data_IF_818941672173
#
_entry.id   IF_818941672173
#
_cell.length_a   1.000
_cell.length_b   1.000
_cell.length_c   1.000
_cell.angle_alpha   90.00
_cell.angle_beta   90.00
_cell.angle_gamma   90.00
#
_symmetry.space_group_name_H-M   'P 1'
#
loop_
_entity.id
_entity.type
_entity.pdbx_description
1 polymer ?
#
# COMPACT_ATOMS: atom_id res chain seq x y z
N UNK A 1 -7.46 -35.43 0.03
CA UNK A 1 -6.36 -34.55 0.43
C UNK A 1 -5.99 -33.52 -1.09
N UNK A 2 -6.93 -34.16 -2.34
CA UNK A 2 -7.08 -33.20 -3.43
C UNK A 2 -7.74 -32.07 -2.94
N UNK A 3 -8.77 -31.78 -2.59
CA UNK A 3 -9.48 -30.69 -2.50
C UNK A 3 -9.37 -29.81 -1.29
N UNK A 4 -8.61 -29.74 -0.17
CA UNK A 4 -7.98 -29.16 0.42
C UNK A 4 -7.10 -28.29 -0.36
N UNK A 5 -6.10 -28.82 -0.87
CA UNK A 5 -5.09 -28.09 -2.09
C UNK A 5 -5.58 -27.16 -2.76
N UNK A 6 -6.88 -27.57 -3.73
CA UNK A 6 -7.52 -26.98 -4.36
C UNK A 6 -8.27 -25.86 -3.98
N UNK A 7 -8.54 -26.02 -2.15
CA UNK A 7 -9.35 -24.99 -2.03
C UNK A 7 -8.67 -23.85 -1.36
N UNK A 8 -7.07 -24.23 -0.96
CA UNK A 8 -5.68 -23.61 -0.74
C UNK A 8 -4.95 -22.54 -1.52
N UNK A 9 -5.36 -23.19 -3.12
CA UNK A 9 -4.86 -22.28 -4.37
C UNK A 9 -5.94 -21.22 -4.75
N UNK A 10 -7.30 -21.80 -4.49
CA UNK A 10 -8.38 -20.83 -4.45
C UNK A 10 -8.21 -19.18 -4.38
N UNK A 11 -7.58 -19.21 -3.30
CA UNK A 11 -7.54 -18.25 -2.26
C UNK A 11 -6.41 -17.57 -2.12
N UNK A 12 -5.36 -18.01 -2.14
CA UNK A 12 -3.73 -17.73 -2.23
C UNK A 12 -3.12 -17.62 -3.78
N UNK A 13 -3.68 -16.77 -4.31
CA UNK A 13 -3.07 -16.06 -5.61
C UNK A 13 -1.54 -15.05 -6.00
N UNK A 14 -0.84 -15.60 -6.42
CA UNK A 14 -0.06 -14.75 -6.63
C UNK A 14 -0.10 -13.35 -7.12
N UNK A 15 -1.28 -13.61 -8.35
CA UNK A 15 -1.45 -12.31 -9.00
C UNK A 15 -2.28 -10.93 -8.17
N UNK A 16 -2.93 -11.47 -7.09
CA UNK A 16 -3.66 -10.46 -6.75
C UNK A 16 -2.69 -10.29 -5.52
N UNK A 17 -1.37 -10.71 -4.75
CA UNK A 17 -0.98 -10.26 -3.82
C UNK A 17 -0.14 -9.18 -5.08
N UNK A 18 0.22 -9.19 -5.98
CA UNK A 18 1.08 -8.86 -6.64
C UNK A 18 0.37 -7.50 -7.05
N UNK A 19 -0.39 -7.54 -7.54
CA UNK A 19 -2.05 -6.35 -8.18
C UNK A 19 -2.12 -5.20 -6.65
N UNK A 20 -1.93 -6.09 -5.52
CA UNK A 20 -2.19 -4.77 -4.36
C UNK A 20 -1.15 -4.37 -4.02
N UNK A 21 0.05 -5.20 -4.27
CA UNK A 21 1.03 -3.91 -3.81
C UNK A 21 1.30 -2.76 -4.73
N UNK A 22 0.09 -3.00 -5.89
CA UNK A 22 0.00 -1.78 -6.97
C UNK A 22 -0.55 -0.73 -6.61
N UNK A 23 -1.91 -1.78 -6.18
CA UNK A 23 -2.87 -0.52 -5.90
C UNK A 23 -2.85 0.41 -4.64
N UNK A 24 -1.54 -0.23 -3.61
CA UNK A 24 -1.74 0.56 -2.62
C UNK A 24 -0.85 1.86 -3.50
N UNK A 25 0.24 1.41 -3.91
CA UNK A 25 1.03 2.70 -4.42
C UNK A 25 0.53 3.63 -5.46
N UNK A 26 -0.91 3.31 -6.04
CA UNK A 26 -1.98 4.15 -6.76
C UNK A 26 -2.34 4.81 -5.75
N UNK A 27 -2.96 4.74 -4.80
CA UNK A 27 -3.50 4.90 -3.51
C UNK A 27 -5.08 4.64 -3.72
N UNK A 28 -5.00 3.48 -4.43
CA UNK A 28 -6.77 3.02 -5.01
C UNK A 28 -6.91 2.07 -3.30
N UNK A 29 -6.42 1.62 -2.75
CA UNK A 29 -6.41 0.86 -1.20
C UNK A 29 -6.13 1.91 -0.52
N UNK A 30 -6.45 2.25 0.57
CA UNK A 30 -6.00 3.81 1.49
C UNK A 30 -6.02 3.20 2.66
N UNK A 31 -5.85 2.20 2.71
CA UNK A 31 -5.97 1.68 4.56
C UNK A 31 -4.40 0.47 4.38
N UNK A 32 -3.83 0.15 5.46
CA UNK A 32 -2.92 -1.20 5.58
C UNK A 32 -3.19 -0.60 7.65
N UNK A 33 -3.50 -2.31 7.26
CA UNK A 33 -4.07 -3.03 9.14
C UNK A 33 -3.27 -4.30 8.74
N UNK A 34 -2.81 -4.65 10.31
CA UNK A 34 -1.72 -5.63 10.69
C UNK A 34 -2.73 -6.98 10.56
N UNK A 35 -3.82 -6.57 10.51
CA UNK A 35 -4.90 -8.40 11.03
C UNK A 35 -4.35 -9.36 12.07
N UNK A 36 -3.86 -8.39 13.15
CA UNK A 36 -3.32 -9.03 14.39
C UNK A 36 -4.15 -10.18 14.89
N UNK A 37 -3.15 -11.36 14.72
CA UNK A 37 -3.29 -12.58 15.70
C UNK A 37 -5.11 -13.87 14.62
N UNK A 38 -5.32 -12.87 13.29
CA UNK A 38 -6.19 -13.50 12.22
C UNK A 38 -5.10 -14.12 11.27
N UNK A 39 -4.63 -13.10 10.86
CA UNK A 39 -3.48 -13.51 9.76
C UNK A 39 -2.27 -13.02 9.64
N UNK A 40 -1.64 -12.14 10.36
CA UNK A 40 -0.62 -10.82 10.61
C UNK A 40 0.02 -10.66 11.69
N UNK A 41 0.86 -9.83 11.54
CA UNK A 41 1.92 -10.10 12.88
C UNK A 41 1.76 -8.25 13.02
N UNK A 42 1.07 -7.97 14.11
CA UNK A 42 0.99 -6.60 14.89
C UNK A 42 1.85 -5.82 14.96
N UNK A 43 3.35 -6.64 15.36
CA UNK A 43 4.75 -5.48 15.24
C UNK A 43 5.03 -5.28 13.68
N UNK A 44 4.72 -5.98 12.97
CA UNK A 44 5.59 -5.63 11.23
C UNK A 44 4.69 -4.50 10.67
N UNK A 45 3.43 -3.88 11.20
CA UNK A 45 2.28 -3.12 10.34
C UNK A 45 3.54 -1.94 9.82
N UNK A 46 4.15 -1.19 10.42
CA UNK A 46 4.94 -0.30 9.79
C UNK A 46 6.20 -0.67 8.99
N UNK A 47 6.69 -1.82 9.69
CA UNK A 47 7.64 -1.93 8.46
C UNK A 47 7.70 -2.56 7.37
N UNK A 48 6.10 -3.46 7.07
CA UNK A 48 5.42 -3.69 5.75
C UNK A 48 4.91 -2.59 5.08
N UNK A 49 4.83 -1.67 5.92
CA UNK A 49 4.20 0.00 5.09
C UNK A 49 5.57 0.42 4.17
N UNK A 50 7.20 0.65 4.98
CA UNK A 50 7.60 0.70 4.44
C UNK A 50 8.68 0.31 3.49
N UNK A 51 8.40 -1.12 3.37
CA UNK A 51 8.73 -2.25 2.64
C UNK A 51 7.78 -2.35 1.10
N UNK A 52 6.64 -2.34 1.47
CA UNK A 52 5.58 -2.19 0.28
C UNK A 52 6.15 -0.48 -0.70
N UNK A 53 6.60 0.51 0.47
CA UNK A 53 6.41 1.63 -0.70
C UNK A 53 8.07 1.56 -0.92
N UNK A 54 9.45 1.26 -0.29
CA UNK A 54 10.45 0.94 -1.53
C UNK A 54 10.41 -0.42 -2.50
N UNK A 55 9.88 -1.48 -2.34
CA UNK A 55 9.85 -2.21 -3.58
C UNK A 55 9.25 -1.50 -4.68
N UNK A 56 7.91 -0.98 -4.06
CA UNK A 56 7.32 -0.34 -5.54
C UNK A 56 7.77 1.10 -6.02
N UNK A 57 8.76 1.66 -5.60
CA UNK A 57 9.75 2.65 -6.21
C UNK A 57 10.62 1.73 -6.89
N UNK A 58 11.25 0.73 -6.61
CA UNK A 58 11.91 -0.40 -7.20
C UNK A 58 11.33 -0.46 -8.40
N UNK A 59 10.15 -0.96 -8.27
CA UNK A 59 9.58 -1.68 -9.50
C UNK A 59 8.69 -0.57 -10.97
N UNK A 60 7.97 0.24 -10.05
CA UNK A 60 7.43 1.58 -10.98
C UNK A 60 8.14 2.85 -11.15
N UNK A 61 9.70 2.81 -10.51
CA UNK A 61 10.22 4.52 -10.42
C UNK A 61 9.56 5.19 -9.73
N UNK A 62 9.27 6.82 -10.23
CA UNK A 62 9.32 7.72 -9.50
C UNK A 62 7.64 7.70 -9.72
N UNK A 63 6.63 8.45 -8.62
CA UNK A 63 5.31 9.02 -8.78
C UNK A 63 5.60 9.90 -9.84
N UNK A 64 4.23 9.94 -10.43
CA UNK A 64 4.22 11.69 -11.19
C UNK A 64 3.83 13.00 -10.72
N UNK A 65 3.33 12.93 -9.06
CA UNK A 65 3.65 13.59 -8.21
C UNK A 65 4.62 13.57 -7.37
N UNK A 66 5.94 13.43 -7.83
CA UNK A 66 7.20 13.12 -6.82
C UNK A 66 8.02 14.57 -7.31
N UNK A 67 8.46 15.11 -6.63
CA UNK A 67 9.30 16.23 -7.33
C UNK A 67 10.69 15.59 -7.04
N UNK A 68 11.20 16.49 -8.74
CA UNK A 68 12.66 16.25 -8.96
C UNK A 68 13.92 15.93 -7.92
N UNK A 69 14.06 14.51 -7.57
CA UNK A 69 15.43 14.25 -6.37
C UNK A 69 14.61 14.00 -4.64
N UNK A 70 13.45 14.38 -4.97
CA UNK A 70 12.72 13.06 -3.55
C UNK A 70 11.77 12.73 -4.01
N UNK A 71 11.18 11.79 -2.99
CA UNK A 71 9.76 10.80 -2.92
C UNK A 71 9.14 11.30 -1.90
N UNK A 72 8.82 12.58 -1.53
CA UNK A 72 8.20 13.19 -0.43
C UNK A 72 6.47 12.56 -0.43
N UNK A 73 5.86 12.38 -1.93
CA UNK A 73 4.73 12.48 -2.02
C UNK A 73 4.19 10.91 -1.64
N UNK A 74 5.23 9.76 -2.24
CA UNK A 74 5.71 8.27 -2.10
C UNK A 74 5.11 8.18 -0.43
N UNK A 75 6.12 9.05 0.36
CA UNK A 75 6.42 8.78 1.82
C UNK A 75 4.63 9.11 2.57
N UNK A 76 4.49 10.40 2.10
CA UNK A 76 3.39 10.72 2.57
C UNK A 76 2.14 9.78 2.46
N UNK A 77 1.87 9.37 1.26
CA UNK A 77 0.77 8.46 0.86
C UNK A 77 0.76 7.22 1.73
N UNK A 78 1.97 6.89 1.83
CA UNK A 78 2.38 5.07 3.06
C UNK A 78 1.78 5.73 4.27
N UNK A 79 2.27 6.59 5.02
CA UNK A 79 2.39 7.10 6.38
C UNK A 79 0.58 7.43 6.53
N UNK A 80 0.25 7.84 5.33
CA UNK A 80 -1.25 8.19 6.25
C UNK A 80 -1.93 6.91 5.80
N UNK A 81 -1.92 6.22 4.59
CA UNK A 81 -2.41 4.81 5.08
C UNK A 81 -1.98 3.51 6.36
N UNK A 82 -0.67 4.04 7.28
CA UNK A 82 -1.10 3.41 8.41
C UNK A 82 -1.45 3.55 9.28
N UNK A 83 -1.83 4.96 9.54
CA UNK A 83 -2.05 6.00 10.58
C UNK A 83 -3.30 6.07 10.27
N UNK A 84 -4.72 5.19 9.85
CA UNK A 84 -6.17 5.47 10.55
C UNK A 84 -6.24 6.25 9.42
N UNK A 85 -6.14 7.42 9.10
CA UNK A 85 -6.28 8.63 8.69
C UNK A 85 -6.81 8.44 7.18
N UNK A 86 -7.83 7.25 6.83
CA UNK A 86 -8.26 7.29 5.17
C UNK A 86 -8.92 8.36 4.90
N UNK A 87 -9.20 9.76 6.01
CA UNK A 87 -9.63 10.79 5.25
C UNK A 87 -8.91 11.68 4.85
N UNK A 88 -7.70 11.78 5.70
CA UNK A 88 -6.32 12.81 5.02
C UNK A 88 -5.64 12.23 3.70
N UNK A 89 -5.77 10.97 3.65
CA UNK A 89 -5.55 10.57 2.28
C UNK A 89 -6.43 10.47 0.90
N UNK A 90 -7.97 11.06 0.95
CA UNK A 90 -8.44 11.84 0.33
C UNK A 90 -8.53 13.11 -0.04
N UNK A 91 -7.41 13.81 0.79
CA UNK A 91 -7.61 15.47 1.11
C UNK A 91 -6.63 16.20 -0.24
N UNK A 92 -5.63 15.32 -0.62
CA UNK A 92 -4.92 16.15 -1.12
C UNK A 92 -5.21 15.78 -2.94
N UNK A 93 -6.02 16.49 -3.78
CA UNK A 93 -6.30 16.48 -4.98
C UNK A 93 -7.46 17.46 -4.86
N UNK A 94 -6.83 19.02 -4.98
CA UNK A 94 -5.55 19.47 -5.68
C UNK A 94 -5.20 20.89 -5.15
N UNK A 95 -4.08 20.80 -5.00
CA UNK A 95 -3.24 22.44 -4.57
C UNK A 95 -3.07 23.24 -5.80
N UNK A 96 -4.26 23.51 -6.05
CA UNK A 96 -4.44 24.91 -6.99
C UNK A 96 -5.82 25.43 -7.31
N UNK A 97 -5.99 25.74 -5.83
CA UNK A 97 -6.80 26.77 -5.22
C UNK A 97 -6.33 27.48 -4.14
N UNK A 98 -4.99 27.67 -3.76
CA UNK A 98 -4.92 29.30 -2.79
C UNK A 98 -3.84 30.42 -3.71
N UNK A 99 -4.88 30.66 -4.31
CA UNK A 99 -4.45 32.81 -4.64
C UNK A 99 -5.80 33.21 -4.92
#
# INVERSE_FOLDING_TARGET
MAADVSFAESRVRPETIAAENVLHDMGVISMFSSDSQAMGRVGENWLRVVQTAHAMKVARGKLPEDSDGNDNFRVLRYVCQADHQSGYCAWRKPYHRLS
#
